data_IF_762803623672
#
_entry.id   IF_762803623672
#
_cell.length_a   1.000
_cell.length_b   1.000
_cell.length_c   1.000
_cell.angle_alpha   90.00
_cell.angle_beta   90.00
_cell.angle_gamma   90.00
#
_symmetry.space_group_name_H-M   'P 1'
#
loop_
_entity.id
_entity.type
_entity.pdbx_description
1 polymer ?
#
# COMPACT_ATOMS: atom_id res chain seq x y z
N UNK A 1 34.50 -51.92 -24.03
CA UNK A 1 34.18 -51.45 -22.48
C UNK A 1 34.34 -49.75 -22.23
N UNK A 2 35.37 -49.13 -22.40
CA UNK A 2 36.04 -47.86 -22.26
C UNK A 2 34.47 -46.72 -22.48
N UNK A 3 33.73 -46.91 -23.76
CA UNK A 3 32.59 -46.24 -24.18
C UNK A 3 31.53 -46.54 -23.21
N UNK A 4 31.40 -47.28 -22.74
CA UNK A 4 29.81 -47.70 -22.00
C UNK A 4 30.49 -46.83 -20.38
N UNK A 5 31.78 -47.26 -20.25
CA UNK A 5 31.34 -45.66 -18.87
C UNK A 5 31.57 -44.03 -19.04
N UNK A 6 32.00 -44.19 -20.44
CA UNK A 6 31.49 -42.66 -20.79
C UNK A 6 29.91 -42.25 -20.83
N UNK A 7 29.63 -43.00 -21.13
CA UNK A 7 27.80 -42.45 -21.43
C UNK A 7 27.05 -42.78 -20.04
N UNK A 8 27.43 -43.67 -19.08
CA UNK A 8 27.37 -43.60 -17.62
C UNK A 8 27.82 -42.50 -16.87
N UNK A 9 28.71 -41.37 -17.41
CA UNK A 9 29.42 -40.40 -16.64
C UNK A 9 28.39 -38.91 -17.26
N UNK A 10 28.06 -38.66 -18.62
CA UNK A 10 27.12 -38.25 -19.02
C UNK A 10 25.96 -38.09 -18.56
N UNK A 11 25.11 -39.43 -18.22
CA UNK A 11 23.66 -39.59 -17.54
C UNK A 11 23.78 -38.82 -16.59
N UNK A 12 24.81 -38.79 -15.46
CA UNK A 12 25.07 -38.56 -14.34
C UNK A 12 24.90 -37.28 -14.25
N UNK A 13 25.77 -36.42 -15.02
CA UNK A 13 25.71 -34.90 -15.02
C UNK A 13 24.38 -34.55 -15.25
N UNK A 14 23.36 -34.97 -15.56
CA UNK A 14 21.96 -34.28 -16.07
C UNK A 14 21.14 -34.13 -14.73
N UNK A 15 21.85 -34.83 -13.91
CA UNK A 15 20.60 -35.38 -12.55
C UNK A 15 21.16 -33.88 -11.68
N UNK A 16 21.77 -33.49 -11.53
CA UNK A 16 22.18 -32.16 -10.38
C UNK A 16 21.89 -31.13 -10.47
N UNK A 17 20.83 -30.45 -11.17
CA UNK A 17 20.24 -29.10 -11.23
C UNK A 17 18.57 -29.11 -11.16
N UNK A 18 18.22 -29.53 -10.41
CA UNK A 18 16.97 -29.45 -10.18
C UNK A 18 16.47 -29.18 -8.39
N UNK A 19 17.82 -27.87 -8.07
CA UNK A 19 17.48 -27.63 -6.79
C UNK A 19 16.33 -27.17 -6.39
N UNK A 20 14.72 -27.61 -5.86
CA UNK A 20 13.54 -27.67 -5.98
C UNK A 20 13.66 -25.46 -4.67
N UNK A 21 13.72 -24.94 -5.68
CA UNK A 21 13.17 -23.91 -4.94
C UNK A 21 12.00 -23.66 -4.09
N UNK A 22 12.18 -24.43 -3.42
CA UNK A 22 10.97 -24.49 -2.67
C UNK A 22 10.44 -22.93 -2.18
N UNK A 23 9.48 -22.92 -3.04
CA UNK A 23 9.09 -21.55 -2.38
C UNK A 23 8.27 -22.04 -1.36
N UNK A 24 8.90 -20.96 -0.01
CA UNK A 24 8.46 -21.24 1.13
C UNK A 24 6.74 -21.13 1.24
N UNK A 25 6.17 -22.81 1.48
CA UNK A 25 5.06 -22.91 1.60
C UNK A 25 4.24 -21.72 2.14
N UNK A 26 3.62 -20.66 1.66
CA UNK A 26 2.43 -19.87 2.78
C UNK A 26 1.71 -20.46 3.26
N UNK A 27 2.32 -21.27 4.38
CA UNK A 27 1.44 -21.53 5.46
C UNK A 27 0.39 -20.72 5.85
N UNK A 28 -0.86 -20.97 5.81
CA UNK A 28 -2.04 -20.09 5.43
C UNK A 28 -1.92 -18.42 6.03
N UNK A 29 -1.47 -17.54 5.44
CA UNK A 29 -0.92 -16.35 6.26
C UNK A 29 -1.79 -15.65 7.35
N UNK A 30 -1.51 -15.43 8.25
CA UNK A 30 -2.36 -14.43 9.07
C UNK A 30 -2.77 -13.37 8.13
N UNK A 31 -3.55 -12.87 7.30
CA UNK A 31 -4.54 -12.64 6.60
C UNK A 31 -4.45 -10.87 7.33
N UNK A 32 -4.63 -10.95 8.73
CA UNK A 32 -4.38 -9.61 8.99
C UNK A 32 -3.39 -8.84 9.99
N UNK A 33 -2.58 -9.72 9.88
CA UNK A 33 -1.04 -9.20 9.84
C UNK A 33 -0.38 -8.85 8.88
N UNK A 34 -0.85 -9.33 7.49
CA UNK A 34 -0.23 -9.35 6.10
C UNK A 34 -0.61 -8.29 5.51
N UNK A 35 -2.08 -7.32 5.90
CA UNK A 35 -2.49 -6.54 5.31
C UNK A 35 -2.41 -5.17 6.48
N UNK A 36 -1.99 -5.46 7.58
CA UNK A 36 -1.56 -4.39 8.40
C UNK A 36 -0.32 -3.79 7.67
N UNK A 37 0.68 -5.22 7.67
CA UNK A 37 1.73 -4.49 6.80
C UNK A 37 1.74 -4.28 5.72
N UNK A 38 0.81 -4.64 4.83
CA UNK A 38 1.06 -3.54 3.55
C UNK A 38 0.44 -2.30 3.57
N UNK A 39 -0.75 -2.19 5.30
CA UNK A 39 -1.39 -0.56 5.14
C UNK A 39 -0.53 0.61 5.37
N UNK A 40 0.48 -0.24 6.32
CA UNK A 40 2.04 0.63 7.31
C UNK A 40 2.61 0.69 5.28
N UNK A 41 3.04 -0.09 4.71
CA UNK A 41 3.92 0.03 3.63
C UNK A 41 3.45 1.28 3.04
N UNK A 42 1.70 1.02 2.38
CA UNK A 42 1.48 2.14 1.94
C UNK A 42 1.15 3.64 2.75
N UNK A 43 0.88 3.80 3.78
CA UNK A 43 0.34 4.71 4.59
C UNK A 43 2.18 5.86 4.64
N UNK A 44 3.34 5.04 4.57
CA UNK A 44 4.73 5.49 4.82
C UNK A 44 5.16 6.07 2.94
N UNK A 45 4.55 5.48 2.11
CA UNK A 45 4.49 6.22 0.93
C UNK A 45 3.79 7.30 0.87
N UNK A 46 2.37 7.43 1.37
CA UNK A 46 1.83 9.12 1.27
C UNK A 46 1.58 9.75 2.65
N UNK A 47 2.39 9.28 2.82
CA UNK A 47 2.44 10.53 4.55
C UNK A 47 2.78 11.78 4.50
N UNK A 48 3.44 12.22 3.30
CA UNK A 48 3.39 14.09 2.95
C UNK A 48 2.37 14.19 2.02
N UNK A 49 1.63 13.35 0.89
CA UNK A 49 0.42 13.92 0.50
C UNK A 49 -0.89 14.13 1.31
N UNK A 50 -0.86 13.00 2.60
CA UNK A 50 -1.79 12.82 3.41
C UNK A 50 -1.42 14.44 4.04
N UNK A 51 -0.45 14.82 4.63
CA UNK A 51 -0.43 15.76 5.47
C UNK A 51 -0.52 17.20 4.71
N UNK A 52 -0.67 16.87 3.53
CA UNK A 52 -0.76 18.53 2.76
C UNK A 52 -2.26 18.48 2.40
N UNK A 53 -2.76 17.10 2.12
CA UNK A 53 -4.47 17.49 1.86
C UNK A 53 -5.15 17.43 3.13
N UNK A 54 -4.85 17.25 4.46
CA UNK A 54 -5.55 17.54 5.38
C UNK A 54 -5.27 19.01 6.01
N UNK A 55 -3.93 19.76 5.93
CA UNK A 55 -3.45 21.11 6.11
C UNK A 55 -4.19 21.56 4.92
N UNK A 56 -4.51 21.37 3.97
CA UNK A 56 -5.08 22.29 3.14
C UNK A 56 -6.80 21.98 3.51
N UNK A 57 -7.18 21.03 4.03
CA UNK A 57 -8.81 20.98 4.05
C UNK A 57 -8.98 22.14 5.39
N UNK A 58 -8.19 21.88 6.29
CA UNK A 58 -8.13 22.45 7.95
C UNK A 58 -7.60 23.73 7.58
N UNK A 59 -7.01 24.24 6.85
CA UNK A 59 -6.22 25.96 6.86
C UNK A 59 -5.80 25.97 7.56
N UNK A 60 -4.39 24.73 8.49
CA UNK A 60 -3.61 24.67 9.64
C UNK A 60 -2.78 23.66 9.39
N UNK A 61 -1.62 23.87 9.72
CA UNK A 61 -0.10 23.45 9.65
C UNK A 61 0.09 22.17 11.22
N UNK A 62 -0.82 22.21 11.79
CA UNK A 62 -0.37 21.36 12.95
C UNK A 62 -1.90 20.28 13.62
N UNK A 63 -2.14 19.73 12.31
CA UNK A 63 -3.36 18.93 12.42
C UNK A 63 -2.43 18.11 12.72
N UNK A 64 -3.03 17.16 13.58
CA UNK A 64 -2.61 15.39 13.75
C UNK A 64 -3.64 14.71 13.52
N UNK A 65 -2.67 13.57 12.22
CA UNK A 65 -3.21 12.45 11.99
C UNK A 65 -3.05 11.04 13.01
N UNK A 66 -4.36 10.20 13.16
CA UNK A 66 -4.28 8.83 13.42
C UNK A 66 -5.00 7.80 12.82
N UNK A 67 -4.83 6.71 13.01
CA UNK A 67 -5.10 5.72 12.14
C UNK A 67 -5.89 4.80 13.31
N UNK A 68 -7.15 4.34 12.88
CA UNK A 68 -7.84 3.40 13.64
C UNK A 68 -8.18 1.91 12.85
N UNK A 69 -6.60 1.49 13.81
CA UNK A 69 -6.74 0.15 13.21
C UNK A 69 -7.65 -1.18 13.92
N UNK A 70 -8.46 -0.47 14.79
CA UNK A 70 -9.43 -1.36 15.44
C UNK A 70 -11.06 -0.99 15.06
N UNK A 71 -11.23 -0.39 14.18
CA UNK A 71 -12.33 -0.01 13.35
C UNK A 71 -12.74 -0.98 12.55
N UNK A 72 -14.38 -1.78 12.73
CA UNK A 72 -14.96 -2.94 11.95
C UNK A 72 -15.79 -2.07 11.17
N UNK A 73 -15.45 -0.89 11.21
CA UNK A 73 -16.59 -0.26 10.22
C UNK A 73 -16.15 0.60 8.46
N UNK A 74 -14.79 0.42 8.72
CA UNK A 74 -14.23 0.88 7.73
C UNK A 74 -12.37 0.19 7.49
N UNK A 75 -11.84 0.31 6.72
CA UNK A 75 -10.38 -0.20 6.70
C UNK A 75 -9.46 1.01 6.74
N UNK A 76 -8.39 1.13 6.95
CA UNK A 76 -7.41 2.31 7.10
C UNK A 76 -6.94 2.58 5.88
N UNK A 77 -6.67 1.59 5.04
CA UNK A 77 -6.14 1.46 4.05
C UNK A 77 -7.03 0.35 2.67
N UNK A 78 -7.70 1.62 1.69
CA UNK A 78 -8.35 0.56 0.46
C UNK A 78 -7.61 1.05 -0.51
N UNK A 79 -7.21 0.23 -1.39
CA UNK A 79 -6.30 -0.23 -2.67
C UNK A 79 -7.58 -0.79 -4.09
N UNK A 80 -7.76 0.02 -4.47
CA UNK A 80 -8.51 -0.33 -6.03
C UNK A 80 -7.94 -0.48 -7.38
N UNK A 81 -7.90 -1.39 -7.70
CA UNK A 81 -7.42 -1.28 -9.38
C UNK A 81 -8.65 -1.34 -9.91
N UNK A 82 -8.12 0.09 -10.95
CA UNK A 82 -9.33 0.18 -12.47
C UNK A 82 -8.83 -1.70 -13.01
N UNK A 83 -9.80 -2.57 -12.80
CA UNK A 83 -9.74 -3.56 -13.98
C UNK A 83 -10.38 -2.77 -15.49
N UNK A 84 -9.77 -3.30 -16.34
CA UNK A 84 -9.78 -3.00 -17.86
C UNK A 84 -10.72 -1.32 -18.05
N UNK A 85 -9.86 -0.77 -17.99
CA UNK A 85 -9.94 0.78 -18.85
C UNK A 85 -11.19 1.45 -19.17
N UNK A 86 -11.00 2.26 -18.50
CA UNK A 86 -12.55 3.59 -18.95
C UNK A 86 -13.26 3.82 -17.44
N UNK A 87 -13.39 3.77 -16.66
CA UNK A 87 -13.88 3.86 -15.59
C UNK A 87 -13.26 4.84 -14.47
N UNK A 88 -12.30 5.32 -14.39
CA UNK A 88 -11.66 6.30 -13.34
C UNK A 88 -10.25 6.84 -14.25
N UNK A 89 -9.60 7.93 -14.19
CA UNK A 89 -8.93 8.66 -15.01
C UNK A 89 -7.53 7.82 -14.76
N UNK A 90 -7.44 7.78 -13.22
CA UNK A 90 -5.88 6.51 -12.64
C UNK A 90 -6.18 5.30 -13.13
N UNK A 91 -4.69 4.65 -12.99
CA UNK A 91 -4.99 2.94 -13.00
C UNK A 91 -5.13 2.44 -11.79
N UNK A 92 -4.89 3.30 -10.59
CA UNK A 92 -5.23 3.02 -9.27
C UNK A 92 -5.95 4.12 -8.47
N UNK A 93 -6.75 3.81 -7.25
CA UNK A 93 -7.17 4.44 -6.47
C UNK A 93 -6.72 4.54 -5.27
N UNK A 94 -6.36 4.88 -4.02
CA UNK A 94 -6.20 4.83 -2.82
C UNK A 94 -7.08 5.40 -2.06
N UNK A 95 -7.58 4.69 -0.83
CA UNK A 95 -8.43 5.44 -0.03
C UNK A 95 -8.03 5.56 0.89
N UNK A 96 -7.68 6.45 1.78
CA UNK A 96 -7.20 6.48 3.52
C UNK A 96 -8.60 7.14 4.52
N UNK A 97 -8.58 6.36 5.41
CA UNK A 97 -9.79 7.00 6.54
C UNK A 97 -8.61 7.28 7.72
N UNK A 98 -8.91 8.28 7.70
CA UNK A 98 -8.02 9.20 9.21
C UNK A 98 -8.74 9.80 9.67
N UNK A 99 -8.24 9.67 11.45
CA UNK A 99 -9.24 10.73 13.04
C UNK A 99 -7.76 11.66 12.77
N UNK A 100 -8.63 12.95 12.63
CA UNK A 100 -7.97 14.43 12.47
C UNK A 100 -8.10 14.87 13.98
N UNK A 101 -7.46 15.46 14.49
CA UNK A 101 -7.51 16.22 15.65
C UNK A 101 -6.74 17.52 15.56
N UNK A 102 -7.01 18.60 16.84
CA UNK A 102 -6.56 19.51 17.37
C UNK A 102 -4.81 19.35 17.45
N UNK A 103 -3.96 20.63 17.26
CA UNK A 103 -2.53 20.02 17.86
C UNK A 103 -2.10 19.69 19.30
N UNK A 104 -3.05 19.60 20.21
CA UNK A 104 -3.24 19.32 21.57
C UNK A 104 -3.55 17.41 21.87
N UNK A 105 -4.19 17.25 20.85
CA UNK A 105 -4.97 15.58 20.52
C UNK A 105 -6.80 15.90 21.91
N UNK A 106 -7.34 16.86 22.13
CA UNK A 106 -7.84 17.40 23.22
C UNK A 106 -9.24 17.61 22.33
N UNK A 107 -9.11 17.86 20.95
CA UNK A 107 -10.33 17.49 19.95
C UNK A 107 -10.10 17.25 19.06
N UNK A 108 -10.86 15.98 18.89
CA UNK A 108 -11.17 15.24 17.53
C UNK A 108 -11.86 15.81 16.23
N UNK A 109 -11.27 16.46 15.40
CA UNK A 109 -12.00 16.91 14.42
C UNK A 109 -12.86 16.53 13.53
N UNK A 110 -12.71 15.10 13.06
CA UNK A 110 -13.64 14.51 12.47
C UNK A 110 -12.70 13.22 12.04
N UNK A 111 -13.39 12.33 11.38
CA UNK A 111 -13.03 10.86 10.67
C UNK A 111 -13.22 11.29 9.37
N UNK A 112 -11.96 11.53 8.20
CA UNK A 112 -11.55 12.20 7.09
C UNK A 112 -11.39 10.95 6.16
N UNK A 113 -12.40 10.71 5.05
CA UNK A 113 -11.43 10.13 3.92
C UNK A 113 -10.67 11.02 2.73
N UNK A 114 -9.68 10.20 2.82
CA UNK A 114 -8.42 11.32 1.63
C UNK A 114 -8.79 9.78 0.38
N UNK A 115 -8.84 10.80 -0.97
CA UNK A 115 -8.67 9.49 -1.74
C UNK A 115 -7.58 10.05 -3.12
N UNK A 116 -6.67 9.41 -3.14
CA UNK A 116 -5.97 9.99 -4.13
C UNK A 116 -5.86 8.77 -5.49
N UNK A 117 -5.81 9.37 -6.82
CA UNK A 117 -5.42 8.72 -7.67
C UNK A 117 -3.96 8.70 -7.91
N UNK A 118 -3.86 7.69 -8.46
CA UNK A 118 -2.06 7.07 -9.16
C UNK A 118 -1.84 6.27 -9.77
N UNK A 119 -1.04 6.84 -10.78
CA UNK A 119 -0.40 6.73 -11.87
C UNK A 119 1.18 6.34 -12.02
N UNK A 120 1.58 5.41 -12.36
CA UNK A 120 2.83 4.78 -12.35
C UNK A 120 3.40 5.69 -13.61
N UNK A 121 4.24 6.15 -12.87
CA UNK A 121 5.57 6.93 -14.49
C UNK A 121 5.99 5.44 -15.11
N UNK A 122 5.96 4.96 -15.69
CA UNK A 122 7.21 4.51 -16.68
C UNK A 122 8.29 4.91 -16.61
N UNK A 123 9.28 4.61 -16.21
CA UNK A 123 10.80 5.11 -15.62
C UNK A 123 11.45 4.77 -17.73
N UNK A 124 11.86 5.60 -18.13
CA UNK A 124 12.91 4.99 -19.32
C UNK A 124 14.06 4.67 -18.68
N UNK A 125 14.43 3.46 -19.35
CA UNK A 125 15.24 2.44 -19.29
C UNK A 125 17.01 2.82 -19.33
N UNK A 126 17.31 4.13 -19.36
CA UNK A 126 18.47 4.65 -19.16
C UNK A 126 18.95 4.76 -17.34
N UNK A 127 18.22 4.52 -16.62
CA UNK A 127 18.43 4.22 -15.26
C UNK A 127 18.93 3.49 -14.80
N UNK A 128 20.39 3.03 -14.59
CA UNK A 128 20.69 1.94 -13.66
C UNK A 128 20.62 2.00 -12.62
N UNK A 129 20.08 2.69 -12.00
CA UNK A 129 19.53 3.03 -10.03
C UNK A 129 18.97 1.92 -9.73
N UNK A 130 18.30 1.34 -8.75
CA UNK A 130 17.40 0.10 -8.46
C UNK A 130 16.27 1.27 -7.82
N UNK A 131 15.77 2.47 -9.15
CA UNK A 131 14.57 3.20 -8.20
C UNK A 131 13.41 2.59 -7.96
N UNK A 132 12.69 2.67 -7.38
CA UNK A 132 11.37 2.16 -7.06
C UNK A 132 9.97 3.17 -7.89
N UNK A 133 9.47 2.76 -9.47
CA UNK A 133 8.93 3.49 -9.91
C UNK A 133 7.98 4.56 -9.37
N UNK A 134 8.37 5.74 -10.05
CA UNK A 134 8.02 7.02 -9.39
C UNK A 134 6.32 7.15 -10.07
N UNK A 135 5.15 7.60 -8.98
CA UNK A 135 3.94 7.57 -9.25
C UNK A 135 3.55 9.28 -9.35
N UNK A 136 2.82 9.46 -10.30
CA UNK A 136 1.91 11.08 -10.10
C UNK A 136 0.53 10.37 -9.49
N UNK A 137 1.27 10.88 -8.42
CA UNK A 137 -0.54 11.24 -7.32
C UNK A 137 -0.90 12.41 -7.75
N UNK A 138 -2.55 12.32 -7.15
CA UNK A 138 -3.50 13.62 -7.35
C UNK A 138 -4.46 13.52 -6.32
N UNK A 139 -4.88 14.62 -5.78
CA UNK A 139 -6.01 14.16 -4.46
C UNK A 139 -7.61 14.42 -5.59
N UNK A 140 -7.98 13.17 -5.65
CA UNK A 140 -9.32 13.05 -6.18
C UNK A 140 -10.02 13.46 -5.44
N UNK A 141 -10.65 13.18 -4.00
CA UNK A 141 -11.36 13.59 -3.10
C UNK A 141 -10.78 14.09 -1.28
N UNK A 142 -11.71 14.72 -0.71
CA UNK A 142 -11.40 14.65 0.47
C UNK A 142 -12.78 14.59 1.25
N UNK A 143 -13.41 13.76 1.99
CA UNK A 143 -14.88 14.07 2.40
C UNK A 143 -14.65 13.82 4.03
N UNK A 144 -14.76 14.84 4.65
CA UNK A 144 -14.99 15.00 5.57
C UNK A 144 -16.06 14.14 7.12
N UNK A 145 -15.89 13.66 7.78
CA UNK A 145 -16.97 13.68 8.84
C UNK A 145 -16.39 14.18 9.98
N UNK A 146 -18.38 14.44 10.57
CA UNK A 146 -17.99 14.76 11.96
C UNK A 146 -17.82 14.10 12.92
N UNK A 147 -16.99 14.25 14.26
CA UNK A 147 -16.56 13.51 15.00
C UNK A 147 -17.77 12.64 15.96
N UNK A 148 -18.16 11.88 15.82
CA UNK A 148 -19.22 10.81 16.57
C UNK A 148 -19.44 12.00 17.98
N UNK A 149 -20.69 12.39 18.08
CA UNK A 149 -20.97 13.00 19.55
C UNK A 149 -20.65 11.83 20.73
N UNK A 150 -19.85 12.19 21.28
CA UNK A 150 -19.53 11.58 22.76
C UNK A 150 -21.06 11.84 23.54
N UNK A 151 -21.87 11.11 23.22
CA UNK A 151 -22.92 10.76 24.62
C UNK A 151 -22.61 11.46 26.10
N UNK A 152 -22.74 12.79 26.06
CA UNK A 152 -22.18 13.22 27.66
C UNK A 152 -22.95 11.95 28.76
N UNK A 153 -22.21 11.25 29.81
CA UNK A 153 -23.04 9.94 30.83
C UNK A 153 -23.07 10.49 32.07
#
# INVERSE_FOLDING_TARGET
>A
MRKLVMMSIILLSMCVSSIPISAEKANQHDFEGMEQAFDQFVLSQFTDEMRQAVTDYYKKDSIQVQYNWWNQEHDVVELQQTEKGRELSYPFVIKFTVDTYDENKKGQLGTDTIVFGVSPIQFNDDFDGKNLAASEVELVNYIHREPAKVKDK
#
